data_IF_342831709723
#
_entry.id   IF_342831709723
#
_cell.length_a   1.000
_cell.length_b   1.000
_cell.length_c   1.000
_cell.angle_alpha   90.00
_cell.angle_beta   90.00
_cell.angle_gamma   90.00
#
_symmetry.space_group_name_H-M   'P 1'
#
loop_
_entity.id
_entity.type
_entity.pdbx_description
1 polymer ?
#
# COMPACT_ATOMS: atom_id res chain seq x y z
N UNK A 1 7.43 6.52 -0.32
CA UNK A 1 6.59 5.68 -0.17
C UNK A 1 5.60 5.20 0.35
N UNK A 2 4.59 4.01 0.08
CA UNK A 2 3.51 4.03 0.31
C UNK A 2 3.04 2.49 0.81
N UNK A 3 2.18 2.61 1.55
CA UNK A 3 1.55 1.26 2.21
C UNK A 3 0.31 0.73 1.74
N UNK A 4 0.06 -0.22 1.33
CA UNK A 4 -1.07 -0.83 0.71
C UNK A 4 -1.45 -2.03 1.35
N UNK A 5 -2.74 -2.26 1.58
CA UNK A 5 -2.92 -3.87 1.66
C UNK A 5 -4.11 -3.87 1.14
N UNK A 6 -4.16 -5.08 0.53
CA UNK A 6 -4.73 -6.09 -0.85
C UNK A 6 -6.00 -6.93 -0.23
N UNK A 7 -7.10 -6.14 -0.58
CA UNK A 7 -8.50 -7.12 -0.49
C UNK A 7 -8.87 -8.32 -0.45
N UNK A 8 -8.26 -9.41 0.34
CA UNK A 8 -8.94 -10.33 -0.19
C UNK A 8 -10.38 -10.81 -0.41
N UNK A 9 -11.11 -10.55 -1.19
CA UNK A 9 -12.48 -10.78 -1.41
C UNK A 9 -12.55 -12.35 -1.38
N UNK A 10 -13.02 -12.28 -0.26
CA UNK A 10 -13.59 -13.72 -0.10
C UNK A 10 -12.34 -15.00 0.44
N UNK A 11 -11.49 -15.28 0.76
CA UNK A 11 -10.22 -15.98 0.65
C UNK A 11 -9.89 -16.76 -0.20
N UNK A 12 -9.31 -16.07 -1.12
CA UNK A 12 -8.08 -17.00 -1.89
C UNK A 12 -7.25 -17.90 -0.97
N UNK A 13 -6.46 -18.52 -2.01
CA UNK A 13 -5.73 -19.26 -1.71
C UNK A 13 -4.17 -18.32 -1.71
N UNK A 14 -3.61 -18.81 -0.14
CA UNK A 14 -2.47 -17.97 -0.41
C UNK A 14 -1.21 -18.53 -1.24
N UNK A 15 -1.23 -19.56 -1.70
CA UNK A 15 -0.37 -20.25 -2.59
C UNK A 15 -0.49 -19.18 -4.10
N UNK A 16 -1.75 -19.30 -3.90
CA UNK A 16 -2.08 -18.82 -5.40
C UNK A 16 -1.73 -16.79 -5.49
N UNK A 17 -1.54 -16.17 -4.34
CA UNK A 17 -0.71 -15.13 -4.41
C UNK A 17 0.31 -15.05 -3.93
N UNK A 18 1.22 -16.23 -3.73
CA UNK A 18 2.93 -16.20 -3.77
C UNK A 18 2.64 -16.71 -5.11
N UNK A 19 2.30 -17.70 -5.74
CA UNK A 19 2.57 -18.09 -6.63
C UNK A 19 2.67 -16.64 -8.52
N UNK A 20 1.54 -15.41 -7.78
CA UNK A 20 1.31 -14.70 -8.78
C UNK A 20 2.41 -13.65 -8.47
N UNK A 21 3.20 -13.53 -6.92
CA UNK A 21 4.06 -12.84 -6.62
C UNK A 21 5.42 -13.56 -7.35
N UNK A 22 5.94 -14.53 -7.25
CA UNK A 22 7.37 -15.45 -7.61
C UNK A 22 6.75 -16.22 -9.10
N UNK A 23 6.09 -16.26 -9.93
CA UNK A 23 5.63 -17.22 -10.75
C UNK A 23 5.28 -18.62 -10.32
N UNK A 24 4.72 -19.25 -10.94
CA UNK A 24 4.38 -20.58 -10.61
C UNK A 24 5.48 -21.58 -10.61
N UNK A 25 6.88 -20.84 -11.04
CA UNK A 25 7.56 -22.03 -11.04
C UNK A 25 9.27 -21.05 -10.56
N UNK A 26 8.65 -20.04 -9.69
CA UNK A 26 9.53 -19.13 -8.91
C UNK A 26 10.70 -18.47 -9.64
N UNK A 27 10.42 -18.34 -10.87
CA UNK A 27 10.76 -17.82 -11.80
C UNK A 27 10.93 -16.17 -12.76
N UNK A 28 9.65 -15.62 -11.95
CA UNK A 28 8.82 -14.47 -12.36
C UNK A 28 10.09 -13.39 -12.41
N UNK A 29 10.69 -12.75 -13.61
CA UNK A 29 11.36 -11.88 -13.97
C UNK A 29 11.34 -10.72 -12.52
N UNK A 30 12.11 -10.10 -12.28
CA UNK A 30 12.32 -8.95 -11.38
C UNK A 30 11.28 -9.45 -10.39
N UNK A 31 11.15 -10.43 -10.00
CA UNK A 31 10.71 -10.93 -8.35
C UNK A 31 12.51 -11.62 -7.91
N UNK A 32 12.61 -11.50 -6.49
CA UNK A 32 13.44 -11.65 -5.83
C UNK A 32 12.45 -12.33 -4.03
N UNK A 33 12.83 -13.05 -3.89
CA UNK A 33 12.57 -13.68 -2.23
C UNK A 33 13.45 -13.12 -1.23
N UNK A 34 12.92 -11.86 -0.63
CA UNK A 34 13.98 -11.41 0.45
C UNK A 34 14.05 -11.95 1.90
N UNK A 35 12.83 -12.60 2.46
CA UNK A 35 12.99 -13.16 3.71
C UNK A 35 12.17 -13.79 3.70
N UNK A 36 11.45 -14.98 4.33
CA UNK A 36 10.81 -16.15 4.67
C UNK A 36 10.57 -17.46 4.05
N UNK A 37 9.39 -18.11 4.12
CA UNK A 37 9.65 -19.33 3.58
C UNK A 37 8.02 -19.26 2.96
N UNK A 38 7.81 -18.99 1.21
CA UNK A 38 6.69 -19.28 0.82
C UNK A 38 5.72 -20.12 0.73
N UNK A 39 6.54 -21.57 0.84
CA UNK A 39 5.45 -22.84 0.83
C UNK A 39 5.25 -22.97 2.12
N UNK A 40 5.94 -22.92 3.72
CA UNK A 40 5.58 -22.52 4.98
C UNK A 40 4.11 -21.39 4.78
N UNK A 41 4.38 -20.38 4.50
CA UNK A 41 3.23 -19.47 4.70
C UNK A 41 2.04 -19.57 3.67
N UNK A 42 2.28 -20.28 2.51
CA UNK A 42 1.17 -20.94 2.12
C UNK A 42 0.82 -21.39 2.70
N UNK A 43 0.97 -23.44 2.90
CA UNK A 43 0.75 -24.09 3.69
C UNK A 43 -0.36 -23.64 5.09
N UNK A 44 0.81 -22.50 5.77
CA UNK A 44 -0.32 -22.27 7.03
C UNK A 44 -1.76 -21.46 6.58
N UNK A 45 -1.32 -20.48 5.43
CA UNK A 45 -2.56 -19.95 5.48
C UNK A 45 -3.76 -20.52 4.61
N UNK A 46 -3.76 -21.50 3.98
CA UNK A 46 -4.91 -22.71 3.13
C UNK A 46 -5.05 -23.22 4.57
N UNK A 47 -4.46 -23.61 5.14
CA UNK A 47 -5.22 -24.71 5.96
C UNK A 47 -5.88 -23.64 7.51
N UNK A 48 -5.87 -22.76 7.54
CA UNK A 48 -6.82 -21.95 8.31
C UNK A 48 -8.21 -22.12 7.85
N UNK A 49 -9.16 -22.41 8.86
CA UNK A 49 -10.49 -22.41 8.78
C UNK A 49 -11.12 -20.97 9.07
N UNK A 50 -10.16 -19.70 8.92
CA UNK A 50 -10.73 -18.28 8.97
C UNK A 50 -11.35 -17.89 7.78
N UNK A 51 -11.99 -17.28 7.43
CA UNK A 51 -12.83 -16.15 6.29
C UNK A 51 -11.69 -15.17 5.81
N UNK A 52 -10.73 -14.85 6.37
CA UNK A 52 -9.60 -14.08 6.05
C UNK A 52 -8.38 -14.82 6.64
N UNK A 53 -7.90 -15.71 5.91
CA UNK A 53 -6.68 -16.72 5.98
C UNK A 53 -5.12 -16.05 6.19
N UNK A 54 -5.56 -14.91 5.30
CA UNK A 54 -4.12 -13.87 5.81
C UNK A 54 -4.21 -12.46 4.92
N UNK A 55 -3.24 -12.09 5.29
CA UNK A 55 -3.23 -10.40 5.20
C UNK A 55 -1.67 -10.43 4.11
N UNK A 56 -2.17 -9.34 3.03
CA UNK A 56 -1.22 -9.51 1.70
C UNK A 56 -1.08 -7.68 1.50
N UNK A 57 -0.13 -7.22 1.10
CA UNK A 57 0.21 -6.01 1.11
C UNK A 57 1.45 -5.49 0.68
N UNK A 58 1.98 -4.37 0.23
CA UNK A 58 2.90 -3.71 -0.13
C UNK A 58 3.28 -2.25 0.47
N UNK A 59 4.66 -1.88 0.27
CA UNK A 59 5.32 -1.08 -0.15
C UNK A 59 5.75 -0.90 -0.91
N UNK A 60 5.34 0.59 -1.52
CA UNK A 60 5.45 0.65 -2.86
C UNK A 60 6.40 2.16 -3.18
N UNK A 61 7.52 2.31 -3.23
CA UNK A 61 8.94 3.15 -3.65
C UNK A 61 8.62 3.93 -4.80
N UNK A 62 8.67 5.13 -5.21
CA UNK A 62 8.79 6.10 -6.70
C UNK A 62 10.29 5.60 -6.60
N UNK A 63 11.36 5.22 -5.74
CA UNK A 63 12.47 4.82 -5.42
C UNK A 63 12.79 3.69 -6.83
N UNK A 64 13.33 3.44 -7.38
CA UNK A 64 14.16 2.32 -8.42
C UNK A 64 14.48 1.33 -7.67
N UNK A 65 15.26 1.75 -6.75
CA UNK A 65 15.71 0.92 -5.81
C UNK A 65 16.14 1.07 -4.48
N UNK A 66 16.32 0.79 -3.50
CA UNK A 66 17.37 1.30 -1.95
C UNK A 66 18.60 0.35 -1.64
N UNK A 67 19.37 0.32 -1.11
CA UNK A 67 20.45 -0.27 -0.41
C UNK A 67 19.63 -1.84 -0.16
N UNK A 68 20.33 -2.95 0.12
CA UNK A 68 19.97 -3.91 0.86
C UNK A 68 19.53 -3.72 2.20
N UNK A 69 20.40 -3.18 3.24
CA UNK A 69 20.47 -2.75 4.14
C UNK A 69 19.12 -1.75 4.68
N UNK A 70 19.32 -0.99 4.02
CA UNK A 70 17.56 -0.07 3.91
C UNK A 70 16.31 -0.70 3.67
N UNK A 71 16.01 -1.34 2.84
CA UNK A 71 15.37 -2.68 3.07
C UNK A 71 14.68 -3.49 4.19
N UNK A 72 16.29 -3.92 4.37
CA UNK A 72 15.93 -5.10 5.58
C UNK A 72 15.60 -3.75 6.80
N UNK A 73 16.56 -3.16 7.24
CA UNK A 73 16.16 -2.10 8.34
C UNK A 73 14.21 -1.71 8.01
N UNK A 74 13.88 -1.51 6.92
CA UNK A 74 12.65 -0.82 6.48
C UNK A 74 11.54 -2.21 6.87
N UNK A 75 11.65 -3.37 5.83
CA UNK A 75 11.12 -4.57 6.52
C UNK A 75 10.93 -4.74 8.17
N UNK A 76 12.13 -4.58 9.00
CA UNK A 76 11.80 -5.27 10.63
C UNK A 76 11.04 -4.27 10.99
N UNK A 77 11.09 -3.03 11.01
CA UNK A 77 10.59 -1.88 11.65
C UNK A 77 9.07 -1.91 10.84
N UNK A 78 8.54 -2.28 10.16
CA UNK A 78 7.12 -2.10 9.63
C UNK A 78 6.58 -3.91 10.72
N UNK A 79 7.22 -4.62 10.19
CA UNK A 79 7.16 -6.31 10.75
C UNK A 79 6.81 -5.82 12.80
N UNK A 80 8.29 -4.96 13.35
CA UNK A 80 7.51 -4.73 14.57
C UNK A 80 6.85 -3.76 14.49
N UNK A 81 6.37 -2.72 13.94
CA UNK A 81 5.64 -1.92 14.19
C UNK A 81 3.83 -3.06 13.85
N UNK A 82 3.57 -3.10 13.04
CA UNK A 82 2.38 -4.24 12.47
C UNK A 82 1.70 -5.23 13.62
N UNK A 83 3.08 -5.80 13.80
CA UNK A 83 2.77 -6.91 14.74
C UNK A 83 3.56 -6.61 16.28
N UNK A 84 3.66 -5.46 16.72
CA UNK A 84 3.97 -5.07 17.48
C UNK A 84 3.72 -6.15 19.01
N UNK A 85 4.27 -6.01 19.92
CA UNK A 85 3.98 -7.06 21.19
C UNK A 85 3.73 -8.87 21.38
N UNK A 86 4.46 -8.88 19.91
CA UNK A 86 4.35 -10.32 19.41
C UNK A 86 6.09 -10.80 18.94
N UNK A 87 6.34 -12.00 19.36
CA UNK A 87 8.07 -12.70 19.49
C UNK A 87 8.33 -12.71 17.98
N UNK A 88 8.89 -12.87 17.19
CA UNK A 88 9.48 -13.28 16.07
C UNK A 88 9.07 -14.63 15.17
N UNK A 89 9.22 -15.69 16.64
CA UNK A 89 8.32 -16.92 16.57
C UNK A 89 6.99 -16.95 16.62
N UNK A 90 6.28 -15.97 17.08
CA UNK A 90 4.72 -15.95 17.11
C UNK A 90 4.12 -15.68 15.60
N UNK A 91 5.31 -15.35 14.87
CA UNK A 91 4.16 -15.12 13.35
C UNK A 91 4.99 -15.26 12.27
N UNK A 92 4.42 -15.30 11.15
CA UNK A 92 5.38 -15.98 9.78
C UNK A 92 4.73 -14.52 8.32
N UNK A 93 5.97 -14.76 8.22
CA UNK A 93 5.53 -13.46 6.78
C UNK A 93 6.99 -13.66 5.70
N UNK A 94 6.32 -13.47 4.62
CA UNK A 94 7.13 -14.17 3.48
C UNK A 94 7.20 -12.46 2.69
N UNK A 95 8.54 -12.02 2.57
CA UNK A 95 8.70 -10.96 1.86
C UNK A 95 9.29 -11.18 0.11
N UNK A 96 8.77 -10.40 -0.83
CA UNK A 96 8.94 -10.81 -2.19
C UNK A 96 8.99 -9.11 -2.68
N UNK A 97 10.25 -8.55 -3.60
CA UNK A 97 10.88 -7.63 -4.05
C UNK A 97 9.91 -7.76 -5.29
N UNK A 98 9.48 -6.52 -5.73
CA UNK A 98 9.38 -6.63 -7.63
C UNK A 98 10.11 -5.45 -8.10
N UNK A 99 10.79 -4.98 -9.00
CA UNK A 99 11.20 -4.17 -9.85
C UNK A 99 10.55 -3.88 -11.41
N UNK A 100 10.09 -5.03 -11.67
CA UNK A 100 9.48 -5.43 -12.89
C UNK A 100 8.63 -3.71 -13.25
N UNK A 101 8.43 -2.84 -12.48
CA UNK A 101 7.74 -1.47 -13.47
C UNK A 101 8.23 -0.56 -13.06
N UNK A 102 10.00 -0.38 -13.01
CA UNK A 102 11.02 0.59 -12.81
C UNK A 102 10.90 1.45 -11.93
N UNK A 103 10.36 0.70 -10.56
CA UNK A 103 10.45 0.93 -9.08
C UNK A 103 10.21 0.05 -8.03
N UNK A 104 10.69 0.41 -6.95
CA UNK A 104 10.93 -0.75 -5.71
C UNK A 104 9.55 -0.94 -5.11
N UNK A 105 9.24 -2.27 -5.44
CA UNK A 105 8.07 -2.66 -4.32
C UNK A 105 8.20 -4.16 -3.50
N UNK A 106 7.88 -3.99 -2.22
CA UNK A 106 8.12 -4.97 -1.20
C UNK A 106 6.95 -5.45 -0.66
N UNK A 107 6.50 -6.51 -1.32
CA UNK A 107 5.18 -7.62 -1.06
C UNK A 107 5.58 -7.98 -0.08
N UNK A 108 4.44 -8.31 0.99
CA UNK A 108 4.63 -9.10 1.88
C UNK A 108 3.08 -9.82 2.40
N UNK A 109 3.37 -11.17 2.91
CA UNK A 109 2.10 -11.98 3.15
C UNK A 109 2.00 -12.61 4.51
N UNK A 110 1.55 -12.50 4.71
CA UNK A 110 0.88 -12.67 6.28
C UNK A 110 0.05 -14.08 7.02
N UNK A 111 0.18 -15.14 7.31
CA UNK A 111 -0.80 -16.07 7.52
C UNK A 111 -1.69 -15.33 8.66
N UNK A 112 -2.99 -15.36 9.02
CA UNK A 112 -3.68 -14.63 10.02
C UNK A 112 -3.70 -15.64 11.17
N UNK A 113 -2.71 -15.99 12.27
CA UNK A 113 -2.61 -17.18 12.96
C UNK A 113 -0.94 -16.52 13.99
N UNK A 114 -1.92 -16.28 14.69
CA UNK A 114 -0.36 -16.35 16.21
C UNK A 114 -0.29 -18.11 16.46
N UNK A 115 1.16 -18.06 16.26
CA UNK A 115 1.89 -19.40 15.90
C UNK A 115 1.76 -20.72 17.24
N UNK A 116 1.98 -19.54 18.78
CA UNK A 116 2.08 -20.15 19.50
C UNK A 116 0.79 -20.42 20.52
N UNK A 117 -0.24 -20.16 20.44
CA UNK A 117 -1.81 -20.03 20.83
C UNK A 117 -2.80 -20.71 19.70
N UNK A 118 -2.46 -20.96 18.24
CA UNK A 118 -3.00 -21.31 17.67
C UNK A 118 -4.14 -20.11 17.29
N UNK A 119 -4.05 -18.92 17.62
CA UNK A 119 -5.44 -18.27 17.63
C UNK A 119 -5.44 -17.23 16.40
N UNK A 120 -6.19 -17.05 15.79
CA UNK A 120 -6.57 -15.67 14.87
C UNK A 120 -5.99 -14.63 14.83
N UNK A 121 -4.42 -14.51 14.02
CA UNK A 121 -4.07 -12.94 14.16
C UNK A 121 -4.75 -12.01 13.41
N UNK A 122 -5.04 -10.85 13.70
CA UNK A 122 -5.46 -9.51 12.84
C UNK A 122 -4.12 -8.90 12.70
N UNK A 123 -2.74 -9.17 11.68
CA UNK A 123 -2.12 -8.25 11.77
C UNK A 123 -2.51 -6.39 11.40
N UNK A 124 -3.25 -6.15 10.26
CA UNK A 124 -4.31 -5.16 10.12
C UNK A 124 -5.54 -4.82 9.55
N UNK A 125 -6.52 -4.24 11.02
CA UNK A 125 -7.96 -3.91 10.66
C UNK A 125 -7.60 -2.40 10.02
N UNK A 126 -8.45 -1.94 9.23
CA UNK A 126 -8.27 -1.14 8.69
C UNK A 126 -8.68 0.11 10.01
N UNK A 127 -10.13 0.20 10.59
CA UNK A 127 -10.19 0.99 11.07
C UNK A 127 -9.70 1.44 12.42
N UNK A 128 -8.48 0.53 13.00
CA UNK A 128 -7.98 0.66 13.98
C UNK A 128 -5.96 0.84 13.85
N UNK A 129 -5.73 0.55 12.84
CA UNK A 129 -4.53 0.27 12.67
C UNK A 129 -4.23 1.34 11.34
N UNK A 130 -5.15 2.15 10.44
CA UNK A 130 -4.46 3.02 9.60
C UNK A 130 -3.67 3.90 10.07
N UNK A 131 -3.94 4.66 11.32
CA UNK A 131 -3.27 5.65 11.94
C UNK A 131 -1.75 5.31 12.17
N UNK A 132 -1.93 4.16 12.56
CA UNK A 132 -0.29 3.23 12.80
C UNK A 132 0.38 3.43 11.87
N UNK A 133 -0.02 2.47 10.64
CA UNK A 133 0.55 2.69 9.13
C UNK A 133 1.04 3.57 8.87
N UNK A 134 0.01 4.91 8.58
CA UNK A 134 -0.14 6.02 8.59
C UNK A 134 1.59 7.03 9.14
N UNK A 135 1.50 7.16 10.38
CA UNK A 135 2.60 7.88 10.85
C UNK A 135 3.72 6.61 11.16
N UNK A 136 3.71 5.66 10.95
CA UNK A 136 5.00 4.90 10.87
C UNK A 136 5.32 4.94 9.46
N UNK A 137 4.72 5.03 8.32
CA UNK A 137 5.40 5.63 6.83
C UNK A 137 5.63 6.89 6.79
N UNK A 138 5.07 8.08 7.34
CA UNK A 138 5.61 9.12 7.67
C UNK A 138 7.28 9.44 8.65
N UNK A 139 7.16 8.63 9.29
CA UNK A 139 8.24 8.89 10.08
C UNK A 139 9.26 8.00 9.12
N UNK A 140 9.26 6.74 8.38
CA UNK A 140 9.82 5.79 7.79
C UNK A 140 10.57 6.79 6.16
N UNK A 141 9.48 7.58 5.32
CA UNK A 141 9.75 8.40 4.64
C UNK A 141 10.80 9.80 4.88
N UNK A 142 10.60 10.30 6.40
CA UNK A 142 11.04 11.23 6.59
C UNK A 142 12.99 10.66 6.96
N UNK A 143 13.14 9.40 8.17
CA UNK A 143 14.27 8.36 8.17
C UNK A 143 14.91 8.59 7.23
N UNK A 144 14.63 7.85 5.95
CA UNK A 144 15.42 7.11 4.78
C UNK A 144 15.44 8.10 3.92
N UNK A 145 14.86 9.57 3.84
CA UNK A 145 14.60 11.02 3.06
C UNK A 145 14.08 10.22 1.36
N UNK A 146 12.69 9.44 1.75
CA UNK A 146 11.99 8.61 0.81
C UNK A 146 10.94 9.76 0.13
N UNK A 147 10.95 9.34 -1.24
CA UNK A 147 9.79 10.07 -1.91
C UNK A 147 7.96 10.52 -0.82
N UNK A 148 7.36 11.24 -0.41
CA UNK A 148 6.29 11.47 0.24
C UNK A 148 5.45 11.63 -1.06
N UNK A 149 4.24 10.82 -1.43
CA UNK A 149 3.24 11.01 -2.21
C UNK A 149 2.33 12.02 -1.86
N UNK A 150 2.35 12.73 -0.83
CA UNK A 150 1.38 13.69 -0.59
C UNK A 150 2.00 15.01 -0.41
N UNK A 151 3.50 14.89 -0.59
CA UNK A 151 3.82 16.24 -0.98
C UNK A 151 3.29 17.06 -2.14
N UNK A 152 2.92 18.49 -1.72
CA UNK A 152 2.38 19.10 -2.54
C UNK A 152 2.63 19.29 -4.05
N UNK A 153 4.13 19.39 -3.97
CA UNK A 153 4.92 19.88 -5.33
C UNK A 153 4.54 18.23 -6.08
N UNK A 154 4.35 17.11 -5.39
CA UNK A 154 3.96 15.67 -6.17
C UNK A 154 2.60 15.23 -6.23
N UNK A 155 1.34 16.42 -5.84
CA UNK A 155 0.04 16.17 -5.50
C UNK A 155 -0.25 16.61 -7.12
N UNK A 156 -0.66 15.45 -7.95
CA UNK A 156 -0.66 15.50 -9.27
C UNK A 156 -1.18 16.25 -10.35
N UNK A 157 -1.71 16.97 -10.83
CA UNK A 157 -1.98 17.42 -11.66
C UNK A 157 -3.11 16.71 -12.30
N UNK A 158 -2.90 15.81 -12.41
CA UNK A 158 -3.86 14.51 -13.05
C UNK A 158 -4.07 13.84 -11.54
N UNK A 159 -5.16 14.06 -11.05
CA UNK A 159 -5.92 12.99 -10.53
C UNK A 159 -6.48 11.35 -11.40
N UNK A 160 -5.34 10.31 -11.56
CA UNK A 160 -5.99 9.28 -12.10
C UNK A 160 -6.33 8.12 -10.89
N UNK A 161 -7.46 8.80 -10.40
CA UNK A 161 -8.24 8.06 -8.84
C UNK A 161 -8.09 6.77 -9.98
N UNK A 162 -8.12 5.47 -8.37
CA UNK A 162 -8.44 4.33 -7.99
C UNK A 162 -8.44 3.61 -9.85
N UNK A 163 -7.47 3.21 -9.96
CA UNK A 163 -6.86 3.09 -11.77
C UNK A 163 -7.25 1.18 -11.48
N UNK A 164 -7.30 0.82 -10.18
CA UNK A 164 -7.15 -0.82 -9.87
C UNK A 164 -9.02 -1.62 -10.42
N UNK A 165 -10.31 -0.14 -10.75
CA UNK A 165 -11.11 -0.84 -11.04
C UNK A 165 -11.98 -0.19 -12.51
N UNK A 166 -10.75 0.05 -13.29
CA UNK A 166 -10.79 1.17 -14.71
C UNK A 166 -10.83 0.23 -15.82
N UNK A 167 -10.95 0.14 -17.12
CA UNK A 167 -10.84 -0.54 -17.81
C UNK A 167 -9.68 0.22 -18.46
N UNK A 168 -8.64 -0.50 -18.86
CA UNK A 168 -7.04 -0.32 -19.23
C UNK A 168 -7.04 0.71 -19.99
N UNK A 169 -8.44 0.96 -21.20
CA UNK A 169 -8.40 1.88 -22.16
C UNK A 169 -8.75 3.34 -21.54
N UNK A 170 -9.80 3.13 -20.87
CA UNK A 170 -10.24 4.73 -19.71
C UNK A 170 -9.11 5.32 -18.88
N UNK A 171 -7.68 4.25 -18.39
CA UNK A 171 -6.85 5.30 -17.96
C UNK A 171 -5.69 5.45 -18.47
N UNK A 172 -5.69 4.93 -19.43
CA UNK A 172 -4.91 5.61 -21.16
C UNK A 172 -5.38 6.69 -21.58
N UNK A 173 -6.63 6.93 -21.81
CA UNK A 173 -7.64 8.23 -22.04
C UNK A 173 -7.08 9.23 -21.24
N UNK A 174 -7.53 8.81 -19.78
CA UNK A 174 -7.41 10.00 -19.16
C UNK A 174 -5.74 10.04 -19.13
N UNK A 175 -4.79 9.65 -19.13
CA UNK A 175 -3.25 10.23 -18.47
C UNK A 175 -3.20 10.75 -19.87
N UNK A 176 -3.51 10.26 -21.52
CA UNK A 176 -3.05 11.20 -22.73
C UNK A 176 -3.98 12.34 -22.57
N UNK A 177 -5.07 12.80 -21.94
CA UNK A 177 -5.76 13.92 -22.11
C UNK A 177 -5.54 14.86 -20.90
N UNK A 178 -4.81 14.00 -19.65
CA UNK A 178 -4.28 14.92 -18.51
C UNK A 178 -2.73 15.69 -19.26
N UNK A 179 -2.15 14.54 -19.52
CA UNK A 179 -0.65 15.18 -20.42
C UNK A 179 -0.26 16.36 -21.51
N UNK A 180 -1.62 16.38 -22.11
CA UNK A 180 -1.88 17.37 -23.68
C UNK A 180 -2.53 18.61 -22.76
N UNK A 181 -3.28 18.74 -21.73
CA UNK A 181 -4.10 19.94 -21.22
C UNK A 181 -2.74 20.00 -20.56
N UNK A 182 -2.16 19.54 -19.35
CA UNK A 182 -0.31 20.13 -18.85
C UNK A 182 0.21 20.89 -19.82
N UNK A 183 0.51 20.41 -20.20
CA UNK A 183 1.22 20.70 -21.22
C UNK A 183 0.79 22.20 -21.91
N UNK A 184 -0.29 22.26 -22.09
CA UNK A 184 -0.78 23.58 -22.80
C UNK A 184 -1.26 25.08 -21.79
N UNK A 185 -1.15 23.79 -20.38
CA UNK A 185 -0.80 25.14 -19.61
C UNK A 185 0.33 25.51 -19.14
N UNK A 186 1.07 24.74 -19.52
CA UNK A 186 2.65 25.32 -19.41
C UNK A 186 3.54 25.78 -20.28
N UNK A 187 2.25 26.13 -21.76
CA UNK A 187 2.82 26.82 -22.76
C UNK A 187 1.77 28.19 -22.62
N UNK A 188 1.24 28.38 -21.95
CA UNK A 188 0.48 29.68 -21.60
C UNK A 188 -0.69 29.64 -22.66
N UNK A 189 -1.19 28.24 -23.21
CA UNK A 189 -2.05 28.36 -24.31
C UNK A 189 -3.56 27.59 -23.73
N UNK A 190 -3.43 27.59 -21.93
CA UNK A 190 -4.57 27.40 -21.61
C UNK A 190 -4.45 27.96 -20.05
N UNK A 191 -5.62 28.63 -19.73
CA UNK A 191 -5.67 30.05 -19.10
C UNK A 191 -6.63 29.92 -17.85
N UNK A 192 -7.86 29.14 -18.14
CA UNK A 192 -9.11 29.00 -17.41
C UNK A 192 -8.96 27.65 -17.55
N UNK A 193 -10.48 26.97 -16.63
CA UNK A 193 -11.11 25.77 -17.43
C UNK A 193 -11.82 26.08 -18.15
N UNK A 194 -12.13 27.60 -18.61
CA UNK A 194 -13.27 27.37 -20.02
C UNK A 194 -12.49 26.87 -21.13
N UNK A 195 -11.42 27.39 -21.37
CA UNK A 195 -9.88 27.33 -22.52
C UNK A 195 -9.74 25.58 -22.31
N UNK A 196 -9.80 24.46 -21.14
CA UNK A 196 -9.66 23.68 -20.97
C UNK A 196 -10.82 22.32 -21.76
N UNK A 197 -12.19 22.90 -21.39
CA UNK A 197 -13.54 22.37 -21.96
C UNK A 197 -13.31 22.79 -23.28
N UNK A 198 -12.99 24.00 -24.16
CA UNK A 198 -12.65 24.27 -25.58
C UNK A 198 -11.79 23.65 -25.97
N UNK A 199 -10.95 22.80 -25.44
CA UNK A 199 -9.33 22.16 -25.69
C UNK A 199 -10.12 20.65 -26.01
N UNK A 200 -10.96 20.27 -25.19
CA UNK A 200 -11.46 18.85 -25.20
C UNK A 200 -12.42 18.77 -26.09
N UNK A 201 -13.30 20.07 -26.43
CA UNK A 201 -14.23 19.97 -27.66
C UNK A 201 -13.71 20.08 -29.06
N UNK A 202 -12.73 21.13 -29.10
CA UNK A 202 -11.75 21.14 -30.24
C UNK A 202 -10.94 20.02 -30.63
N UNK A 203 -11.10 19.25 -29.86
CA UNK A 203 -10.38 17.93 -29.90
C UNK A 203 -11.14 16.61 -30.68
N UNK A 204 -12.68 17.19 -30.37
CA UNK A 204 -13.88 15.98 -30.92
C UNK A 204 -14.79 15.29 -29.24
N UNK A 205 -13.98 15.41 -27.81
CA UNK A 205 -14.29 15.05 -26.87
C UNK A 205 -16.00 15.51 -26.91
N UNK A 206 -17.29 14.88 -26.52
CA UNK A 206 -18.53 15.61 -26.01
C UNK A 206 -18.06 15.72 -24.51
N UNK A 207 -18.60 16.75 -24.36
CA UNK A 207 -18.66 17.17 -22.28
C UNK A 207 -20.18 16.90 -22.01
N UNK A 208 -20.06 15.78 -21.04
CA UNK A 208 -21.18 15.51 -21.03
C UNK A 208 -21.92 16.06 -19.04
N UNK A 209 -21.13 16.51 -18.16
CA UNK A 209 -20.81 17.36 -17.32
C UNK A 209 -19.78 17.96 -16.53
N UNK A 210 -20.43 19.28 -15.87
CA UNK A 210 -19.19 19.62 -15.61
C UNK A 210 -19.24 20.04 -13.93
N UNK A 211 -18.63 19.97 -13.19
CA UNK A 211 -18.64 20.52 -11.39
C UNK A 211 -17.33 20.98 -11.44
N UNK A 212 -17.04 22.07 -10.27
CA UNK A 212 -16.56 22.78 -9.91
C UNK A 212 -15.12 21.71 -9.55
N UNK A 213 -14.80 20.64 -9.79
CA UNK A 213 -13.67 20.15 -9.06
C UNK A 213 -13.64 18.64 -10.37
N UNK A 214 -14.87 18.72 -11.54
CA UNK A 214 -14.20 17.81 -12.52
C UNK A 214 -15.24 18.29 -13.70
N UNK A 215 -14.78 17.07 -14.55
CA UNK A 215 -15.42 17.42 -16.43
C UNK A 215 -15.67 16.05 -16.64
N UNK A 216 -16.50 15.68 -16.85
CA UNK A 216 -17.41 14.55 -17.51
C UNK A 216 -17.12 14.45 -19.26
N UNK A 217 -16.34 13.37 -19.83
CA UNK A 217 -16.49 13.52 -20.90
C UNK A 217 -17.65 12.11 -21.37
N UNK A 218 -18.20 12.19 -22.77
CA UNK A 218 -18.82 10.84 -23.00
C UNK A 218 -17.41 9.95 -23.46
N UNK A 219 -17.74 8.80 -23.18
CA UNK A 219 -16.90 7.35 -23.75
C UNK A 219 -16.55 7.02 -25.17
N UNK A 220 -16.19 6.83 -25.79
CA UNK A 220 -16.64 6.71 -27.23
C UNK A 220 -16.87 5.21 -26.84
N UNK A 221 -16.21 3.87 -26.21
CA UNK A 221 -16.50 2.48 -26.22
C UNK A 221 -17.24 2.28 -24.84
N UNK A 222 -17.67 3.02 -24.39
CA UNK A 222 -18.31 2.49 -22.92
C UNK A 222 -19.61 2.98 -22.51
N UNK A 223 -20.57 2.20 -21.87
CA UNK A 223 -21.82 3.12 -21.45
C UNK A 223 -21.75 3.89 -20.21
N UNK A 224 -20.54 4.16 -19.38
CA UNK A 224 -20.48 5.01 -18.42
C UNK A 224 -19.49 6.26 -18.71
N UNK A 225 -19.52 7.61 -18.82
CA UNK A 225 -18.99 8.66 -18.75
C UNK A 225 -17.50 8.29 -18.25
N UNK A 226 -16.46 9.08 -18.88
CA UNK A 226 -15.01 8.96 -18.32
C UNK A 226 -15.25 10.89 -17.61
N UNK A 227 -14.90 10.32 -16.25
CA UNK A 227 -14.69 11.65 -15.23
C UNK A 227 -13.60 12.38 -15.24
N UNK A 228 -13.26 13.34 -15.75
CA UNK A 228 -11.73 13.74 -15.65
C UNK A 228 -11.78 14.38 -13.88
N UNK A 229 -10.52 14.14 -13.53
CA UNK A 229 -11.13 14.81 -12.03
C UNK A 229 -8.71 15.34 -11.89
N UNK A 230 -8.90 16.42 -11.05
CA UNK A 230 -7.47 16.90 -10.74
C UNK A 230 -7.77 18.33 -10.83
N UNK A 231 -6.25 19.13 -10.64
CA UNK A 231 -6.09 20.60 -10.39
C UNK A 231 -6.37 21.07 -11.45
N UNK A 232 -6.13 20.95 -13.07
CA UNK A 232 -6.56 21.28 -14.00
C UNK A 232 -7.73 21.06 -14.44
N UNK A 233 -8.49 20.65 -14.01
CA UNK A 233 -10.20 20.64 -14.19
C UNK A 233 -11.09 21.00 -12.96
N UNK A 234 -10.37 21.55 -12.25
CA UNK A 234 -11.20 22.40 -11.30
C UNK A 234 -11.72 23.89 -12.31
N UNK A 235 -12.61 24.32 -11.49
CA UNK A 235 -12.97 25.79 -12.09
C UNK A 235 -12.23 26.86 -11.19
N UNK A 236 -11.19 27.29 -11.96
CA UNK A 236 -10.06 27.82 -11.24
C UNK A 236 -9.17 28.90 -12.38
N UNK A 237 -8.67 30.15 -12.47
CA UNK A 237 -7.62 30.60 -13.07
C UNK A 237 -6.66 29.84 -13.49
N UNK A 238 -5.72 29.18 -14.98
CA UNK A 238 -4.61 28.80 -14.33
C UNK A 238 -3.19 30.23 -14.72
N UNK A 239 -3.24 30.41 -13.57
CA UNK A 239 -1.68 31.76 -13.98
C UNK A 239 -1.00 30.94 -13.46
N UNK A 240 0.45 31.99 -13.71
CA UNK A 240 1.68 31.47 -13.39
C UNK A 240 1.57 31.82 -11.47
N UNK A 241 0.57 32.26 -10.83
CA UNK A 241 0.35 32.49 -9.61
C UNK A 241 -0.02 30.60 -9.53
N UNK A 242 -0.57 29.68 -9.94
CA UNK A 242 -0.31 28.08 -9.52
C UNK A 242 0.90 27.61 -9.61
N UNK A 243 1.81 27.98 -10.69
CA UNK A 243 2.89 27.55 -10.58
C UNK A 243 3.92 27.68 -9.19
N UNK A 244 3.79 28.60 -8.59
CA UNK A 244 4.41 30.16 -7.74
C UNK A 244 3.50 29.18 -6.77
N UNK A 245 2.18 28.81 -6.14
CA UNK A 245 1.37 28.40 -5.22
C UNK A 245 2.37 27.01 -4.79
N UNK A 246 2.42 26.57 -6.14
CA UNK A 246 2.56 25.05 -5.75
C UNK A 246 4.15 25.04 -5.32
N UNK A 247 4.61 25.63 -5.95
CA UNK A 247 6.58 25.84 -5.30
C UNK A 247 6.26 25.97 -4.17
N UNK A 248 5.78 27.25 -3.13
CA UNK A 248 5.88 27.93 -2.43
C UNK A 248 5.20 26.77 -1.36
N UNK A 249 4.07 26.04 -1.84
CA UNK A 249 3.99 24.71 -1.05
C UNK A 249 4.52 24.02 -0.91
N UNK A 250 5.21 23.15 -1.81
CA UNK A 250 6.34 22.53 -1.49
C UNK A 250 7.16 22.85 -0.81
N UNK A 251 7.92 24.04 -0.70
CA UNK A 251 8.71 24.73 -0.09
C UNK A 251 8.27 24.83 1.92
N UNK A 252 6.71 25.10 1.93
CA UNK A 252 6.54 25.21 2.95
C UNK A 252 6.22 23.56 3.91
N UNK A 253 6.00 22.66 2.82
CA UNK A 253 5.74 21.40 3.12
C UNK A 253 7.28 20.89 3.44
N UNK A 254 8.41 21.37 2.75
CA UNK A 254 10.27 20.75 2.88
C UNK A 254 10.18 21.72 4.63
N UNK A 255 9.92 23.20 4.44
CA UNK A 255 10.44 23.68 6.07
C UNK A 255 9.42 22.98 6.91
N UNK A 256 8.56 22.45 7.08
CA UNK A 256 7.83 21.91 7.71
C UNK A 256 7.92 20.18 8.24
N UNK A 257 8.69 19.41 7.52
CA UNK A 257 9.02 18.32 7.57
C UNK A 257 9.51 18.04 8.63
N UNK A 258 10.09 18.25 9.27
CA UNK A 258 10.88 18.10 10.77
C UNK A 258 9.87 17.76 11.79
N UNK A 259 8.81 19.19 12.01
CA UNK A 259 7.54 19.73 12.84
C UNK A 259 6.82 18.25 12.19
N UNK A 260 6.22 17.62 11.00
CA UNK A 260 5.25 16.92 11.06
C UNK A 260 6.16 15.09 11.20
N UNK A 261 7.34 15.01 11.19
CA UNK A 261 8.16 14.33 11.71
C UNK A 261 7.90 13.86 13.39
N UNK A 262 8.28 14.63 13.69
CA UNK A 262 8.36 14.78 15.26
C UNK A 262 6.57 14.69 16.01
N UNK A 263 5.08 15.02 15.53
CA UNK A 263 4.19 14.97 15.84
C UNK A 263 4.33 13.57 15.22
N UNK A 264 4.39 12.72 14.24
CA UNK A 264 4.24 11.58 13.70
C UNK A 264 4.66 10.19 14.49
N UNK A 265 5.95 10.41 14.81
CA UNK A 265 6.71 10.37 16.03
C UNK A 265 5.69 9.77 17.35
N UNK A 266 5.53 10.85 17.74
CA UNK A 266 4.79 10.60 19.22
C UNK A 266 3.69 10.21 18.88
N UNK A 267 2.92 10.13 17.83
CA UNK A 267 1.64 9.92 17.58
C UNK A 267 1.98 7.82 17.53
N UNK A 268 2.64 7.73 16.89
CA UNK A 268 3.28 6.43 16.19
C UNK A 268 3.98 5.53 17.04
N UNK A 269 4.34 6.04 18.53
CA UNK A 269 4.83 5.53 19.70
C UNK A 269 3.49 4.95 20.58
N UNK A 270 2.64 6.15 20.76
CA UNK A 270 1.15 5.62 21.71
C UNK A 270 0.95 4.33 20.63
N UNK A 271 0.53 4.24 19.58
CA UNK A 271 -0.26 3.70 18.48
C UNK A 271 0.70 2.11 18.37
N UNK A 272 2.08 2.18 18.38
CA UNK A 272 3.00 0.94 18.70
C UNK A 272 2.41 0.02 20.38
N UNK A 273 2.32 1.22 21.26
CA UNK A 273 1.96 0.50 22.32
C UNK A 273 0.34 0.16 22.88
N UNK A 274 -0.37 0.41 22.01
CA UNK A 274 -1.54 -0.16 22.26
C UNK A 274 -1.78 -1.15 21.43
N UNK A 275 -1.07 -1.20 20.34
CA UNK A 275 -1.00 -2.46 19.35
C UNK A 275 -0.29 -3.87 20.30
N UNK A 276 1.06 -3.36 21.17
CA UNK A 276 1.61 -4.40 21.81
C UNK A 276 0.91 -4.46 22.89
N UNK A 277 0.06 -3.78 23.76
CA UNK A 277 -0.70 -4.01 24.77
C UNK A 277 -1.85 -5.47 24.70
N UNK A 278 -2.77 -4.68 23.50
CA UNK A 278 -4.06 -5.64 22.79
C UNK A 278 -3.29 -6.56 22.13
N UNK A 279 -1.90 -7.23 21.58
CA UNK A 279 -1.56 -8.32 21.18
C UNK A 279 -1.46 -9.44 22.27
N UNK A 280 -0.52 -8.94 23.54
CA UNK A 280 0.12 -9.55 24.68
C UNK A 280 -1.23 -9.93 25.53
N UNK A 281 -2.46 -9.30 25.23
CA UNK A 281 -3.26 -9.80 26.13
C UNK A 281 -4.44 -10.70 25.35
N UNK A 282 -4.53 -10.54 24.20
CA UNK A 282 -4.89 -11.60 23.24
C UNK A 282 -4.25 -12.76 23.07
N UNK A 283 -2.76 -12.97 23.38
CA UNK A 283 -1.63 -14.29 23.24
C UNK A 283 -1.57 -14.65 24.66
N UNK A 284 -1.59 -13.88 25.09
CA UNK A 284 -1.08 -14.75 26.41
C UNK A 284 -1.22 -16.38 26.57
N UNK A 285 -0.41 -17.34 26.29
CA UNK A 285 -0.52 -18.40 27.33
C UNK A 285 -1.01 -18.23 28.52
N UNK A 286 -1.74 -19.32 28.91
CA UNK A 286 -2.32 -19.58 30.06
C UNK A 286 -1.08 -20.17 30.79
N UNK A 287 -1.23 -20.27 31.97
CA UNK A 287 -0.10 -21.07 33.19
C UNK A 287 0.05 -22.39 33.27
N UNK A 288 -0.57 -22.54 32.59
CA UNK A 288 -1.26 -24.53 32.20
C UNK A 288 -0.78 -24.98 30.62
N UNK A 289 -0.57 -24.06 30.55
CA UNK A 289 -0.14 -24.29 28.65
C UNK A 289 1.38 -24.33 28.42
N UNK A 290 1.87 -25.76 28.24
CA UNK A 290 2.56 -26.43 28.04
C UNK A 290 4.18 -25.71 28.01
N UNK A 291 5.39 -25.68 28.66
CA UNK A 291 6.88 -24.93 28.66
C UNK A 291 7.27 -24.35 26.99
N UNK A 292 7.54 -23.27 26.54
CA UNK A 292 7.53 -22.53 25.45
C UNK A 292 8.09 -23.73 24.67
N UNK A 293 8.12 -23.87 23.31
CA UNK A 293 8.67 -24.89 22.15
C UNK A 293 9.83 -24.34 22.69
N UNK A 294 11.22 -24.81 22.40
CA UNK A 294 12.07 -24.46 21.60
C UNK A 294 11.99 -23.93 20.14
N UNK A 295 12.88 -23.53 19.45
CA UNK A 295 13.14 -23.18 18.25
C UNK A 295 12.87 -23.99 16.82
N UNK A 296 13.41 -25.10 17.45
CA UNK A 296 13.27 -26.80 16.95
C UNK A 296 11.64 -26.96 16.83
N UNK A 297 10.96 -26.98 18.21
CA UNK A 297 9.55 -27.64 18.57
C UNK A 297 8.53 -26.28 17.98
N UNK A 298 9.07 -25.06 17.72
CA UNK A 298 8.15 -24.28 16.70
C UNK A 298 8.30 -24.31 15.09
N UNK A 299 8.78 -24.64 14.50
CA UNK A 299 9.32 -25.67 13.04
C UNK A 299 8.39 -26.72 12.84
N UNK A 300 8.69 -27.27 14.29
CA UNK A 300 7.74 -28.72 14.04
C UNK A 300 6.35 -28.31 14.17
N UNK A 301 5.90 -27.93 14.78
CA UNK A 301 4.93 -27.64 15.26
C UNK A 301 4.08 -26.84 14.14
N UNK A 302 4.44 -25.24 12.98
CA UNK A 302 3.83 -25.05 12.19
C UNK A 302 4.35 -26.02 11.32
N UNK A 303 4.99 -27.33 10.90
CA UNK A 303 5.18 -27.72 9.77
C UNK A 303 3.61 -28.73 10.32
N UNK A 304 3.60 -29.61 11.73
CA UNK A 304 2.49 -30.23 11.84
C UNK A 304 1.49 -29.08 11.37
N UNK A 305 1.02 -28.28 11.63
CA UNK A 305 -0.08 -27.45 11.32
C UNK A 305 -0.43 -27.07 10.39
N UNK A 306 0.64 -27.35 9.42
CA UNK A 306 0.59 -26.18 7.95
C UNK A 306 0.20 -27.94 7.28
N UNK A 307 0.54 -29.12 8.11
CA UNK A 307 0.36 -30.20 7.08
C UNK A 307 -1.21 -30.79 7.47
N UNK A 308 -2.09 -30.16 7.75
CA UNK A 308 -3.48 -30.09 8.27
C UNK A 308 -3.81 -31.37 9.57
N UNK A 309 -2.45 -31.83 10.31
CA UNK A 309 -3.24 -32.11 11.47
C UNK A 309 -3.58 -31.32 12.33
N UNK A 310 -4.89 -31.78 12.33
CA UNK A 310 -5.65 -30.75 13.16
C UNK A 310 -5.40 -31.33 14.76
N UNK A 311 -4.45 -30.33 15.61
CA UNK A 311 -4.54 -30.77 17.33
C UNK A 311 -6.11 -30.95 17.33
N UNK A 312 -6.51 -31.11 18.09
CA UNK A 312 -7.60 -31.73 18.47
C UNK A 312 -8.31 -30.79 19.62
N UNK A 313 -9.59 -31.21 19.17
CA UNK A 313 -10.96 -29.80 19.87
C UNK A 313 -10.77 -30.46 21.38
N UNK A 314 -9.81 -29.63 22.35
CA UNK A 314 -10.39 -29.83 23.66
C UNK A 314 -11.37 -28.45 23.88
#
# INVERSE_FOLDING_TARGET
MIVKFLGNKGGGSAGATIDYLLGEDRDRDGAILLSGDPDLTARLADNLDFQNRYTVGVLSFEEANLAEKQKQEIMQSFEETLLAGLERDQYDITWIEHTDKGRLELNFVIPNVELSTGKRLQPYFDQADRPLVENWKQVTNFDYGLSDPHAPDKAQAIKTLNSQNLPENVKEIKQQIGTAIAEQISNGNIQNRQDVVNTLENAGFEITRQTERSISIKNPDGKRNIRLEGVIYENRQFDKQLAEEHSRAGQDYQRTSRERYETASGKLHRFVENKQRANQENFKLKSSDHPRPTTENQKRFAFEYAQGNSLGRV
#
